data_IF_616556750478
#
_entry.id   IF_616556750478
#
_cell.length_a   1.000
_cell.length_b   1.000
_cell.length_c   1.000
_cell.angle_alpha   90.00
_cell.angle_beta   90.00
_cell.angle_gamma   90.00
#
_symmetry.space_group_name_H-M   'P 1'
#
loop_
_entity.id
_entity.type
_entity.pdbx_description
1 polymer ?
#
# COMPACT_ATOMS: atom_id res chain seq x y z
N UNK A 1 13.73 17.11 -14.35
CA UNK A 1 14.76 16.13 -13.76
C UNK A 1 14.68 14.66 -12.96
N UNK A 2 15.63 13.74 -13.07
CA UNK A 2 14.58 12.66 -12.77
C UNK A 2 14.46 12.61 -11.64
N UNK A 3 14.96 13.43 -10.27
CA UNK A 3 14.26 13.56 -9.06
C UNK A 3 12.79 13.92 -9.05
N UNK A 4 12.57 14.58 -9.99
CA UNK A 4 11.29 15.29 -9.73
C UNK A 4 10.39 14.11 -10.18
N UNK A 5 10.40 13.31 -11.42
CA UNK A 5 9.39 12.29 -11.73
C UNK A 5 9.55 11.02 -10.60
N UNK A 6 10.80 10.81 -9.87
CA UNK A 6 10.74 10.17 -8.75
C UNK A 6 10.23 10.46 -7.61
N UNK A 7 10.12 11.97 -7.28
CA UNK A 7 9.47 12.30 -6.16
C UNK A 7 7.53 12.35 -6.96
N UNK A 8 7.44 12.67 -7.99
CA UNK A 8 5.52 11.98 -8.65
C UNK A 8 5.25 10.73 -8.16
N UNK A 9 6.38 9.51 -8.71
CA UNK A 9 6.25 8.21 -8.72
C UNK A 9 6.17 8.03 -6.98
N UNK A 10 6.49 8.46 -6.01
CA UNK A 10 6.87 8.57 -4.83
C UNK A 10 6.01 8.86 -3.77
N UNK A 11 4.77 10.02 -4.71
CA UNK A 11 4.18 11.14 -3.39
C UNK A 11 2.82 10.09 -3.52
N UNK A 12 2.21 8.76 -3.76
CA UNK A 12 1.69 7.61 -3.06
C UNK A 12 2.20 7.54 -1.77
N UNK A 13 1.31 8.24 -0.61
CA UNK A 13 1.99 7.89 0.87
C UNK A 13 0.92 7.15 1.24
N UNK A 14 1.51 6.40 2.79
CA UNK A 14 0.17 5.84 3.41
C UNK A 14 0.73 5.71 5.18
N UNK A 15 -0.52 6.22 5.54
CA UNK A 15 -0.31 6.02 7.33
C UNK A 15 -1.51 5.41 8.01
N UNK A 16 -1.20 5.08 9.68
CA UNK A 16 0.35 4.76 9.67
C UNK A 16 0.98 3.66 9.37
N UNK A 17 2.17 3.64 9.98
CA UNK A 17 3.58 3.03 9.31
C UNK A 17 4.13 2.60 10.95
N UNK A 18 3.56 1.86 11.44
CA UNK A 18 3.17 0.75 11.79
C UNK A 18 1.54 1.16 12.05
N UNK A 19 0.49 0.13 11.58
CA UNK A 19 -0.69 0.11 11.66
C UNK A 19 -1.25 -1.40 12.15
N UNK A 20 -2.12 -0.69 12.78
CA UNK A 20 -2.96 -2.20 13.89
C UNK A 20 -4.25 -2.50 12.90
N UNK A 21 -4.80 -1.66 12.10
CA UNK A 21 -5.97 -1.93 11.49
C UNK A 21 -6.23 -1.14 9.91
N UNK A 22 -6.30 0.19 10.15
CA UNK A 22 -7.11 0.80 8.50
C UNK A 22 -5.12 1.60 8.25
N UNK A 23 -5.28 1.51 6.76
CA UNK A 23 -4.04 2.61 6.18
C UNK A 23 -4.77 3.36 5.45
N UNK A 24 -4.59 4.88 5.07
CA UNK A 24 -5.15 5.59 4.84
C UNK A 24 -3.95 5.91 3.73
N UNK A 25 -4.10 6.34 2.39
CA UNK A 25 -3.37 6.82 1.52
C UNK A 25 -3.45 7.85 1.30
N UNK A 26 -2.53 9.25 0.54
CA UNK A 26 -2.62 10.35 0.22
C UNK A 26 -3.60 10.22 -0.73
N UNK A 27 -4.01 9.71 -1.67
CA UNK A 27 -4.99 9.43 -2.64
C UNK A 27 -5.78 8.40 -2.67
N UNK A 28 -7.27 8.43 -3.41
CA UNK A 28 -7.42 7.04 -4.13
C UNK A 28 -6.44 6.69 -5.02
N UNK A 29 -6.26 5.05 -4.42
CA UNK A 29 -5.26 4.11 -5.62
C UNK A 29 -6.34 3.08 -6.68
N UNK A 30 -6.05 3.01 -7.36
CA UNK A 30 -6.92 2.34 -8.18
C UNK A 30 -7.10 0.93 -8.40
N UNK A 31 -5.99 0.36 -7.44
CA UNK A 31 -5.67 -0.94 -6.96
C UNK A 31 -4.52 -0.73 -5.73
N UNK A 32 -4.67 -1.85 -5.03
CA UNK A 32 -4.42 -2.43 -3.88
C UNK A 32 -4.25 -3.39 -3.67
N UNK A 33 -2.95 -4.12 -3.72
CA UNK A 33 -2.95 -5.47 -3.03
C UNK A 33 -1.71 -5.75 -1.81
N UNK A 34 -2.57 -6.48 -0.68
CA UNK A 34 -1.59 -6.85 0.17
C UNK A 34 -0.93 -8.11 0.44
N UNK A 35 0.60 -7.94 0.19
CA UNK A 35 1.27 -9.23 -0.08
C UNK A 35 2.16 -9.41 1.72
N UNK A 36 1.89 -10.99 1.63
CA UNK A 36 2.44 -11.38 2.53
C UNK A 36 3.93 -11.72 1.75
N UNK A 37 4.74 -12.39 3.17
CA UNK A 37 6.26 -12.30 2.56
C UNK A 37 6.86 -13.28 1.91
N UNK A 38 5.11 -14.61 2.02
CA UNK A 38 5.67 -15.35 0.73
C UNK A 38 5.41 -15.51 -0.45
N UNK A 39 4.67 -13.75 -0.91
CA UNK A 39 4.95 -13.78 -2.45
C UNK A 39 3.38 -13.50 -2.69
N UNK A 40 2.33 -13.88 -2.10
CA UNK A 40 1.09 -13.93 -2.09
C UNK A 40 0.03 -12.75 -1.68
N UNK A 41 -0.46 -12.39 -2.82
CA UNK A 41 -1.78 -11.53 -2.82
C UNK A 41 -2.57 -12.14 -1.89
N UNK A 42 -2.48 -11.50 -0.51
CA UNK A 42 -4.03 -12.25 0.38
C UNK A 42 -5.04 -11.28 0.27
N UNK A 43 -5.14 -9.65 0.08
CA UNK A 43 -5.98 -8.78 0.08
C UNK A 43 -5.89 -7.91 -1.05
N UNK A 44 -7.14 -7.59 -1.90
CA UNK A 44 -7.44 -6.70 -3.14
C UNK A 44 -8.17 -5.65 -2.55
N UNK A 45 -7.78 -4.73 -3.07
CA UNK A 45 -8.85 -3.53 -3.17
C UNK A 45 -8.58 -2.78 -4.32
N UNK A 46 -10.08 -1.99 -4.38
CA UNK A 46 -9.74 -1.57 -5.56
C UNK A 46 -10.66 0.20 -5.55
N UNK A 47 -10.01 1.12 -5.87
CA UNK A 47 -10.60 2.41 -6.12
C UNK A 47 -10.14 2.99 -4.10
N UNK A 48 -9.52 2.74 -3.74
CA UNK A 48 -9.57 2.61 -2.30
C UNK A 48 -8.65 3.79 -2.13
N UNK A 49 -9.09 4.90 -0.98
CA UNK A 49 -8.22 5.72 -0.38
C UNK A 49 -7.90 5.39 1.20
N UNK A 50 -9.22 3.97 1.92
CA UNK A 50 -8.55 3.68 2.94
C UNK A 50 -9.28 2.26 2.76
N UNK A 51 -8.32 1.24 3.56
CA UNK A 51 -8.08 0.06 3.43
C UNK A 51 -7.72 -1.01 5.17
N UNK A 52 -8.62 -1.81 5.24
CA UNK A 52 -8.16 -2.08 6.53
C UNK A 52 -8.00 -3.49 6.62
N UNK A 53 -6.95 -3.99 7.51
CA UNK A 53 -6.26 -5.05 7.22
C UNK A 53 -6.43 -5.26 8.73
N UNK A 54 -7.75 -5.06 9.73
CA UNK A 54 -7.78 -5.77 10.63
C UNK A 54 -7.63 -7.61 11.08
N UNK A 55 -8.29 -7.71 10.09
CA UNK A 55 -7.96 -9.03 9.74
C UNK A 55 -7.11 -9.76 9.99
N UNK A 56 -5.82 -9.67 9.38
CA UNK A 56 -4.82 -9.88 9.07
C UNK A 56 -3.87 -9.94 10.63
N UNK A 57 -3.04 -11.35 10.75
CA UNK A 57 -2.48 -11.24 12.35
C UNK A 57 -0.81 -10.34 11.77
N UNK A 58 -0.69 -10.10 12.65
CA UNK A 58 0.76 -8.94 12.90
C UNK A 58 1.89 -9.42 12.37
N UNK A 59 2.50 -8.33 11.86
CA UNK A 59 3.51 -9.34 10.77
C UNK A 59 3.85 -8.27 9.78
N UNK A 60 4.96 -8.12 9.32
CA UNK A 60 5.38 -7.55 7.69
C UNK A 60 4.57 -8.09 6.40
N UNK A 61 3.83 -6.87 5.72
CA UNK A 61 3.56 -7.33 4.83
C UNK A 61 4.02 -6.31 3.89
N UNK A 62 3.66 -6.63 2.73
CA UNK A 62 4.33 -5.31 1.36
C UNK A 62 2.55 -4.78 0.51
N UNK A 63 2.52 -3.87 0.31
CA UNK A 63 1.54 -2.88 -0.17
C UNK A 63 2.23 -3.04 -2.03
N UNK A 64 1.32 -3.73 -2.66
CA UNK A 64 1.53 -3.14 -4.09
C UNK A 64 0.03 -2.33 -4.48
N UNK A 65 0.57 -1.35 -4.71
CA UNK A 65 -0.23 0.42 -5.20
C UNK A 65 -0.20 0.39 -6.92
N UNK A 66 -0.96 -0.05 -7.36
CA UNK A 66 -0.95 0.05 -8.86
C UNK A 66 -1.63 1.57 -9.46
N UNK A 67 -1.75 2.98 -10.28
CA UNK A 67 -1.90 3.87 -10.19
C UNK A 67 -1.29 4.69 -11.42
N UNK A 68 -2.32 4.87 -12.12
CA UNK A 68 -1.81 5.28 -13.37
C UNK A 68 -0.62 4.51 -14.56
N UNK A 69 -1.23 3.33 -14.19
CA UNK A 69 -0.49 2.50 -15.19
C UNK A 69 0.92 1.68 -14.23
N UNK A 70 0.79 2.05 -12.81
CA UNK A 70 2.45 1.92 -12.34
C UNK A 70 2.30 1.19 -11.02
N UNK A 71 3.35 0.61 -11.01
CA UNK A 71 2.52 -0.44 -9.66
C UNK A 71 4.05 -0.26 -8.76
N UNK A 72 3.56 0.32 -7.35
CA UNK A 72 4.14 1.00 -6.68
C UNK A 72 4.68 -0.11 -5.34
N UNK A 73 5.60 -0.46 -4.60
CA UNK A 73 5.88 -1.23 -3.83
C UNK A 73 5.84 -1.16 -2.36
N UNK A 74 5.29 -0.90 -1.39
CA UNK A 74 5.64 -0.48 -0.08
C UNK A 74 5.39 -1.23 1.31
N UNK A 75 6.41 -1.07 1.80
CA UNK A 75 6.31 -2.64 3.09
C UNK A 75 5.48 -1.86 4.31
N UNK A 76 4.98 -2.57 4.93
CA UNK A 76 3.60 -2.00 6.07
C UNK A 76 4.44 -3.10 6.81
N UNK A 77 4.01 -2.74 8.12
CA UNK A 77 4.39 -3.53 9.49
C UNK A 77 2.69 -3.19 10.44
N UNK A 78 2.30 -4.67 10.28
CA UNK A 78 0.81 -4.51 11.32
C UNK A 78 0.71 -4.75 13.02
N UNK A 79 0.67 -3.91 13.29
CA UNK A 79 1.12 -4.46 14.70
C UNK A 79 -0.26 -5.39 15.20
#
# INVERSE_FOLDING_TARGET
DSGIEQAEAESISFFPNPTNSKITFSQAIEKVEVIDLTGKAILTFTNAKTINIESLPAGVYYLRLTHNDKAIMRKVIKE
#
